data_IF_978518343937
#
_entry.id   IF_978518343937
#
_cell.length_a   1.000
_cell.length_b   1.000
_cell.length_c   1.000
_cell.angle_alpha   90.00
_cell.angle_beta   90.00
_cell.angle_gamma   90.00
#
_symmetry.space_group_name_H-M   'P 1'
#
loop_
_entity.id
_entity.type
_entity.pdbx_description
1 polymer ?
#
# COMPACT_ATOMS: atom_id res chain seq x y z
N UNK A 1 20.50 31.45 -12.36
CA UNK A 1 19.83 30.81 -12.12
C UNK A 1 19.74 28.87 -12.22
N UNK A 2 20.47 28.84 -10.81
CA UNK A 2 20.85 27.08 -10.84
C UNK A 2 19.51 26.09 -11.25
N UNK A 3 19.69 25.13 -11.85
CA UNK A 3 18.03 24.32 -12.34
C UNK A 3 18.02 23.88 -10.93
N UNK A 4 16.58 24.04 -10.27
CA UNK A 4 15.57 23.24 -9.20
C UNK A 4 16.69 21.56 -9.04
N UNK A 5 17.04 21.41 -8.12
CA UNK A 5 17.36 20.14 -7.96
C UNK A 5 16.77 19.03 -7.77
N UNK A 6 16.48 18.37 -9.19
CA UNK A 6 15.65 17.48 -9.68
C UNK A 6 15.98 16.57 -8.88
N UNK A 7 14.20 16.33 -7.90
CA UNK A 7 14.36 15.38 -7.09
C UNK A 7 14.65 13.72 -7.46
N UNK A 8 15.19 13.14 -6.88
CA UNK A 8 15.57 11.86 -7.70
C UNK A 8 14.55 11.08 -7.21
N UNK A 9 14.09 10.20 -8.36
CA UNK A 9 12.53 9.35 -8.15
C UNK A 9 13.58 8.06 -9.07
N UNK A 10 12.79 6.88 -8.64
CA UNK A 10 12.95 5.28 -8.51
C UNK A 10 11.88 4.86 -9.19
N UNK A 11 11.46 3.89 -9.78
CA UNK A 11 10.11 2.94 -10.35
C UNK A 11 10.61 1.50 -9.31
N UNK A 12 9.91 1.41 -8.68
CA UNK A 12 9.93 0.18 -7.43
C UNK A 12 8.71 -0.87 -8.35
N UNK A 13 9.56 -2.22 -8.42
CA UNK A 13 8.41 -3.48 -8.66
C UNK A 13 7.97 -3.59 -7.59
N UNK A 14 6.68 -3.93 -7.56
CA UNK A 14 5.40 -4.02 -6.69
C UNK A 14 6.07 -5.53 -5.92
N UNK A 15 6.72 -6.40 -6.91
CA UNK A 15 7.06 -8.00 -6.44
C UNK A 15 8.15 -7.83 -5.94
N UNK A 16 8.63 -8.45 -4.88
CA UNK A 16 10.04 -8.44 -4.77
C UNK A 16 10.54 -9.76 -5.05
N UNK A 17 12.41 -9.74 -5.32
CA UNK A 17 12.94 -10.70 -5.39
C UNK A 17 13.02 -11.45 -4.36
N UNK A 18 12.76 -13.00 -3.91
CA UNK A 18 13.28 -13.48 -3.32
C UNK A 18 14.53 -14.45 -3.40
N UNK A 19 15.42 -14.66 -2.38
CA UNK A 19 16.59 -15.50 -2.59
C UNK A 19 16.99 -16.58 -1.64
N UNK A 20 17.52 -17.36 -1.73
CA UNK A 20 18.25 -18.44 -0.32
C UNK A 20 18.91 -17.40 0.19
N UNK A 21 19.22 -17.67 1.80
CA UNK A 21 19.74 -17.22 2.87
C UNK A 21 21.43 -17.46 2.08
N UNK A 22 21.58 -18.60 2.11
CA UNK A 22 23.08 -18.54 1.76
C UNK A 22 24.03 -17.67 0.07
N UNK A 23 22.26 -17.35 -0.25
CA UNK A 23 22.94 -16.63 -1.24
C UNK A 23 22.96 -15.05 -0.83
N UNK A 24 21.77 -14.64 -0.18
CA UNK A 24 21.77 -13.39 0.28
C UNK A 24 22.86 -12.88 1.38
N UNK A 25 23.46 -13.75 2.28
CA UNK A 25 24.89 -13.71 2.93
C UNK A 25 25.85 -12.93 1.67
N UNK A 26 26.06 -13.50 0.88
CA UNK A 26 27.12 -13.33 0.17
C UNK A 26 27.12 -12.35 -0.62
N UNK A 27 25.66 -11.44 -0.87
CA UNK A 27 25.79 -10.40 -2.44
C UNK A 27 25.07 -9.27 -1.34
N UNK A 28 24.51 -9.29 -0.42
CA UNK A 28 23.59 -8.43 0.57
C UNK A 28 25.17 -7.56 0.94
N UNK A 29 25.29 -6.36 1.36
CA UNK A 29 26.06 -5.33 2.38
C UNK A 29 26.33 -6.26 3.79
N UNK A 30 27.51 -6.19 4.23
CA UNK A 30 27.53 -6.84 5.46
C UNK A 30 26.51 -6.35 6.52
N UNK A 31 25.54 -7.25 7.35
CA UNK A 31 25.00 -6.46 8.38
C UNK A 31 23.68 -6.13 7.61
N UNK A 32 23.89 -6.36 6.46
CA UNK A 32 22.29 -6.22 5.85
C UNK A 32 21.11 -7.16 5.33
N UNK A 33 19.82 -7.34 6.12
CA UNK A 33 19.07 -8.21 6.07
C UNK A 33 18.09 -8.60 4.80
N UNK A 34 17.98 -7.32 4.25
CA UNK A 34 17.39 -6.94 2.74
C UNK A 34 18.42 -6.09 1.74
N UNK A 35 18.37 -6.00 0.49
CA UNK A 35 18.60 -4.52 -0.70
C UNK A 35 18.12 -4.20 -1.53
N UNK A 36 18.26 -3.17 -1.97
CA UNK A 36 17.43 -2.20 -2.86
C UNK A 36 18.46 -2.05 -4.14
N UNK A 37 17.97 -2.77 -5.37
CA UNK A 37 18.89 -2.62 -6.29
C UNK A 37 18.11 -1.26 -6.88
N UNK A 38 18.95 0.09 -6.99
CA UNK A 38 18.32 1.66 -7.86
C UNK A 38 18.44 1.84 -9.27
N UNK A 39 17.99 1.53 -9.92
CA UNK A 39 17.85 2.04 -11.40
C UNK A 39 17.09 3.09 -11.69
N UNK A 40 18.10 3.73 -12.58
CA UNK A 40 17.89 4.86 -13.67
C UNK A 40 16.23 4.88 -14.07
N UNK A 41 15.20 6.06 -13.88
CA UNK A 41 14.26 5.85 -14.61
C UNK A 41 14.50 5.54 -15.96
N UNK A 42 13.90 4.94 -16.98
CA UNK A 42 12.54 4.39 -17.12
C UNK A 42 12.77 3.00 -16.16
N UNK A 43 14.00 2.36 -15.53
CA UNK A 43 14.35 0.98 -15.02
C UNK A 43 13.35 0.52 -13.72
N UNK A 44 13.14 0.01 -13.27
CA UNK A 44 12.21 -0.97 -12.42
C UNK A 44 13.71 -1.11 -11.43
N UNK A 45 13.78 -0.19 -10.47
CA UNK A 45 14.47 -0.72 -9.09
C UNK A 45 13.39 -2.07 -8.72
N UNK A 46 14.50 -3.27 -8.21
CA UNK A 46 14.32 -4.29 -7.09
C UNK A 46 14.41 -4.36 -5.72
N UNK A 47 13.35 -4.88 -4.74
CA UNK A 47 13.13 -5.08 -3.35
C UNK A 47 13.86 -6.32 -3.70
N UNK A 48 14.98 -6.56 -3.13
CA UNK A 48 15.60 -8.35 -2.60
C UNK A 48 15.40 -8.25 -1.14
N UNK A 49 14.91 -9.80 -0.81
CA UNK A 49 14.85 -10.40 0.50
C UNK A 49 15.33 -11.57 0.54
N UNK A 50 15.97 -12.05 1.80
CA UNK A 50 16.38 -13.65 2.29
C UNK A 50 15.15 -14.54 2.56
N UNK A 51 14.76 -15.99 2.10
CA UNK A 51 13.67 -17.21 2.71
C UNK A 51 13.33 -16.43 3.89
N UNK A 52 14.22 -16.32 4.86
CA UNK A 52 14.19 -16.10 6.46
C UNK A 52 12.99 -14.76 6.40
N UNK A 53 12.68 -13.95 5.41
CA UNK A 53 11.86 -12.39 5.64
C UNK A 53 10.38 -12.67 4.73
N UNK A 54 10.82 -13.41 3.73
CA UNK A 54 9.74 -14.21 2.99
C UNK A 54 9.67 -15.26 2.05
N UNK A 55 9.22 -15.92 1.53
CA UNK A 55 8.73 -17.36 0.79
C UNK A 55 8.81 -17.13 -0.56
N UNK A 56 9.58 -17.50 -1.51
CA UNK A 56 8.87 -17.15 -3.03
C UNK A 56 8.23 -17.30 -3.10
N UNK A 57 7.36 -16.72 -4.28
CA UNK A 57 6.30 -16.65 -4.94
C UNK A 57 5.92 -18.39 -5.57
N UNK A 58 4.56 -18.27 -4.81
CA UNK A 58 3.90 -19.85 -5.09
C UNK A 58 2.78 -19.09 -6.84
N UNK A 59 1.74 -19.93 -6.72
CA UNK A 59 0.82 -19.42 -7.65
C UNK A 59 -0.38 -18.72 -7.40
N UNK A 60 -0.35 -19.18 -6.15
CA UNK A 60 -1.61 -18.45 -5.29
C UNK A 60 -1.40 -17.03 -4.52
N UNK A 61 -0.19 -16.82 -3.96
CA UNK A 61 0.61 -16.19 -2.48
C UNK A 61 1.96 -15.68 -3.47
N UNK A 62 2.06 -14.26 -3.50
CA UNK A 62 3.27 -13.82 -3.68
C UNK A 62 3.90 -12.14 -2.63
N UNK A 63 5.00 -12.37 -2.24
CA UNK A 63 5.77 -11.36 -1.71
C UNK A 63 5.52 -9.86 -2.26
N UNK A 64 4.90 -8.70 -1.33
CA UNK A 64 4.51 -7.65 -2.61
C UNK A 64 4.90 -6.10 -1.61
N UNK A 65 5.45 -5.20 -2.05
CA UNK A 65 5.17 -4.16 -1.81
C UNK A 65 3.96 -3.23 -1.40
N UNK A 66 3.68 -2.91 -0.46
CA UNK A 66 2.52 -2.41 -0.01
C UNK A 66 2.43 -0.75 0.04
N UNK A 67 3.85 -0.24 0.44
CA UNK A 67 4.06 0.95 0.55
C UNK A 67 5.55 1.46 0.51
N UNK A 68 6.26 3.13 0.29
CA UNK A 68 7.15 3.09 0.11
C UNK A 68 6.99 4.37 0.58
N UNK A 69 8.09 5.51 1.41
CA UNK A 69 8.47 6.49 1.76
C UNK A 69 9.56 6.97 1.29
N UNK A 70 9.80 8.54 0.74
CA UNK A 70 10.71 9.06 0.49
C UNK A 70 11.92 9.12 1.60
N UNK A 71 11.68 8.56 2.58
CA UNK A 71 12.90 8.23 3.39
C UNK A 71 13.78 7.03 2.79
N UNK A 72 13.66 6.47 2.36
CA UNK A 72 13.57 4.88 1.97
C UNK A 72 13.25 3.28 2.87
N UNK A 73 12.25 3.78 3.27
CA UNK A 73 11.29 2.94 4.24
C UNK A 73 10.33 2.32 3.30
N UNK A 74 10.22 0.68 3.43
CA UNK A 74 9.62 0.13 2.24
C UNK A 74 8.46 -0.95 3.29
N UNK A 75 7.36 -0.87 2.72
CA UNK A 75 6.56 -1.94 3.95
C UNK A 75 5.96 -2.94 2.94
N UNK A 76 6.61 -3.94 3.00
CA UNK A 76 6.60 -5.16 2.53
C UNK A 76 5.74 -6.73 3.09
N UNK A 77 4.99 -7.40 2.14
CA UNK A 77 3.76 -8.08 2.82
C UNK A 77 4.55 -9.30 2.28
N UNK A 78 5.12 -9.87 3.17
CA UNK A 78 6.01 -11.06 3.13
C UNK A 78 4.99 -12.28 3.29
N UNK A 79 5.37 -13.48 2.62
CA UNK A 79 4.39 -14.99 2.42
C UNK A 79 5.49 -15.77 2.97
N UNK A 80 4.63 -16.46 4.17
CA UNK A 80 5.06 -17.00 4.94
C UNK A 80 4.98 -18.77 4.16
N UNK A 81 5.60 -20.07 4.65
CA UNK A 81 5.63 -21.02 3.75
C UNK A 81 4.59 -21.69 4.34
N UNK A 82 4.26 -22.78 2.91
CA UNK A 82 2.79 -23.60 3.37
C UNK A 82 2.99 -24.71 3.62
N UNK A 83 2.32 -24.19 5.18
CA UNK A 83 1.72 -25.09 5.94
C UNK A 83 0.93 -24.82 7.13
N UNK A 84 -0.54 -25.17 6.43
CA UNK A 84 -1.80 -25.20 7.42
C UNK A 84 -2.75 -23.55 7.89
N UNK A 85 -1.60 -22.54 7.21
CA UNK A 85 -2.58 -21.32 7.21
C UNK A 85 -1.82 -20.35 6.14
N UNK A 86 -2.23 -19.63 5.18
CA UNK A 86 -1.67 -18.45 4.14
C UNK A 86 -1.28 -17.13 4.90
N UNK A 87 -0.50 -17.46 6.20
CA UNK A 87 -0.28 -15.97 6.72
C UNK A 87 0.55 -15.25 5.66
N UNK A 88 0.48 -14.15 6.26
CA UNK A 88 1.29 -13.13 5.62
C UNK A 88 1.67 -12.08 6.77
N UNK A 89 3.54 -11.85 6.73
CA UNK A 89 3.90 -10.91 7.83
C UNK A 89 3.78 -10.34 7.67
N UNK A 90 4.12 -8.74 8.30
CA UNK A 90 4.47 -7.49 7.65
C UNK A 90 5.58 -7.25 7.88
N UNK A 91 6.57 -6.22 7.34
CA UNK A 91 7.59 -5.87 7.00
C UNK A 91 7.78 -5.12 7.04
N UNK A 92 9.30 -3.72 7.83
CA UNK A 92 9.57 -2.40 7.76
C UNK A 92 10.78 -2.56 7.26
N UNK A 93 11.08 -2.36 5.84
CA UNK A 93 12.70 -2.56 5.32
C UNK A 93 12.73 -1.47 4.89
N UNK A 94 14.29 -0.88 5.36
CA UNK A 94 14.62 0.10 5.04
C UNK A 94 15.66 -0.18 4.36
N UNK A 95 15.86 0.44 2.90
CA UNK A 95 16.62 0.47 1.84
C UNK A 95 17.87 0.58 1.71
N UNK A 96 17.91 2.24 2.91
CA UNK A 96 19.18 2.65 2.98
C UNK A 96 20.39 1.38 4.09
N UNK A 97 19.68 0.90 5.08
CA UNK A 97 20.65 0.63 6.17
C UNK A 97 20.73 -1.07 5.32
N UNK A 98 19.49 -1.62 4.91
CA UNK A 98 19.39 -3.00 4.93
C UNK A 98 18.45 -3.86 6.05
N UNK A 99 18.01 -3.15 6.76
CA UNK A 99 17.57 -3.86 7.76
C UNK A 99 15.95 -4.08 7.83
N UNK A 100 15.53 -5.10 8.46
CA UNK A 100 14.23 -5.26 8.13
C UNK A 100 13.76 -5.85 9.28
N UNK A 101 12.55 -4.77 10.16
CA UNK A 101 11.38 -5.36 11.27
C UNK A 101 9.94 -6.01 11.18
N UNK A 102 10.12 -6.93 11.27
CA UNK A 102 9.26 -7.89 11.54
C UNK A 102 7.58 -7.11 12.28
N UNK A 103 7.09 -6.79 11.61
CA UNK A 103 5.67 -6.22 12.66
C UNK A 103 4.84 -7.25 13.15
N UNK A 104 4.78 -8.04 13.91
CA UNK A 104 4.30 -9.27 14.74
C UNK A 104 3.04 -9.05 14.45
N UNK A 105 2.29 -10.53 14.40
CA UNK A 105 0.82 -10.63 14.12
C UNK A 105 -0.32 -9.58 15.27
N UNK A 106 -1.35 -9.11 14.69
CA UNK A 106 -1.96 -9.11 15.58
C UNK A 106 -3.08 -10.62 15.53
N UNK A 107 -3.68 -11.07 16.92
CA UNK A 107 -4.54 -12.14 16.88
C UNK A 107 -5.96 -11.97 16.48
N UNK A 108 -5.94 -11.26 15.23
CA UNK A 108 -6.70 -11.46 13.94
C UNK A 108 -6.57 -11.66 12.90
N UNK A 109 -7.02 -12.86 11.84
CA UNK A 109 -6.73 -13.51 10.43
C UNK A 109 -6.66 -11.83 9.75
N UNK A 110 -5.47 -11.64 9.45
CA UNK A 110 -4.72 -10.58 8.77
C UNK A 110 -5.52 -10.85 7.37
N UNK A 111 -5.98 -9.53 6.77
CA UNK A 111 -6.50 -10.05 5.37
C UNK A 111 -4.91 -10.72 4.20
N UNK A 112 -5.99 -11.74 3.42
CA UNK A 112 -4.88 -12.40 2.44
C UNK A 112 -4.81 -11.25 1.79
N UNK A 113 -5.12 -9.83 1.12
CA UNK A 113 -4.82 -8.83 0.37
C UNK A 113 -4.33 -7.64 1.48
N UNK A 114 -3.11 -7.46 1.44
CA UNK A 114 -2.77 -5.86 2.26
C UNK A 114 -2.64 -4.69 1.28
N UNK A 115 -4.26 -4.91 0.48
CA UNK A 115 -4.47 -3.80 -0.20
C UNK A 115 -4.98 -3.02 0.69
N UNK A 116 -4.70 -2.94 2.03
CA UNK A 116 -5.56 -2.35 2.98
C UNK A 116 -4.14 -2.19 3.96
N UNK A 117 -2.88 -2.14 4.11
CA UNK A 117 -1.89 -1.50 4.56
C UNK A 117 -1.42 -0.02 3.67
N UNK A 118 -0.97 1.18 4.99
CA UNK A 118 -0.53 2.10 4.30
C UNK A 118 0.68 2.41 5.50
N UNK A 119 1.41 3.25 4.96
CA UNK A 119 2.74 3.87 5.72
C UNK A 119 2.60 5.03 5.65
N UNK A 120 2.64 5.79 6.58
CA UNK A 120 3.21 7.17 6.64
C UNK A 120 4.38 7.85 7.46
N UNK A 121 5.00 8.69 7.01
CA UNK A 121 6.48 9.26 7.70
C UNK A 121 5.74 10.32 8.14
N UNK A 122 6.11 10.90 9.65
CA UNK A 122 6.08 12.47 10.14
C UNK A 122 6.50 13.08 10.77
N UNK A 123 8.02 13.73 11.05
CA UNK A 123 8.69 14.65 12.11
C UNK A 123 9.37 13.32 12.46
N UNK A 124 9.95 12.14 11.52
CA UNK A 124 10.84 11.42 12.41
C UNK A 124 10.12 10.50 12.81
N UNK A 125 8.56 10.59 13.23
CA UNK A 125 7.65 9.52 13.79
C UNK A 125 7.10 8.59 12.23
N UNK A 126 7.00 7.08 12.60
CA UNK A 126 6.48 6.44 11.13
C UNK A 126 5.49 5.33 11.86
N UNK A 127 4.26 5.21 11.17
CA UNK A 127 2.81 4.48 11.70
C UNK A 127 2.69 3.23 10.54
N UNK A 128 2.79 2.32 10.57
CA UNK A 128 1.96 1.50 9.64
C UNK A 128 0.14 1.50 10.19
N UNK A 129 -0.61 1.35 9.26
CA UNK A 129 -1.68 1.26 9.30
C UNK A 129 -2.80 0.51 8.23
N UNK A 130 -3.82 -0.20 8.98
CA UNK A 130 -4.86 -1.20 8.18
C UNK A 130 -6.05 -0.66 8.51
N UNK A 131 -6.90 -0.72 7.69
CA UNK A 131 -8.07 0.05 7.49
C UNK A 131 -9.16 -1.63 7.14
N UNK A 132 -10.08 -1.62 8.26
CA UNK A 132 -11.08 -2.91 7.87
C UNK A 132 -12.28 -2.30 7.85
N UNK A 133 -12.73 -2.25 7.32
CA UNK A 133 -14.40 -1.41 7.12
C UNK A 133 -15.51 -2.49 7.00
N UNK A 134 -16.05 -3.00 8.33
CA UNK A 134 -17.51 -3.83 8.42
C UNK A 134 -17.58 -4.22 7.19
N UNK A 135 -18.53 -3.41 6.17
CA UNK A 135 -19.07 -3.56 5.03
C UNK A 135 -20.20 -4.73 5.48
N UNK A 136 -21.35 -4.54 6.41
CA UNK A 136 -22.14 -4.81 7.12
C UNK A 136 -23.59 -4.18 7.10
N UNK A 137 -23.13 -2.68 6.41
CA UNK A 137 -24.12 -1.46 6.51
C UNK A 137 -24.48 -0.69 7.40
N UNK A 138 -23.43 -0.92 8.53
CA UNK A 138 -23.63 -0.56 10.29
C UNK A 138 -22.72 1.13 9.82
N UNK A 139 -21.69 1.46 8.93
CA UNK A 139 -20.35 2.48 8.54
C UNK A 139 -19.62 2.15 9.79
N UNK A 140 -19.40 1.20 10.03
CA UNK A 140 -18.06 0.61 11.17
C UNK A 140 -16.99 0.08 10.62
N UNK A 141 -15.95 0.94 11.11
CA UNK A 141 -14.32 0.35 10.63
C UNK A 141 -13.79 0.13 11.65
N UNK A 142 -12.85 -1.05 11.78
CA UNK A 142 -11.69 -1.13 12.25
C UNK A 142 -10.27 -0.25 11.62
N UNK A 143 -9.64 0.70 12.43
CA UNK A 143 -8.23 1.06 12.03
C UNK A 143 -7.04 0.47 13.06
N UNK A 144 -6.48 -0.15 12.33
CA UNK A 144 -4.77 -1.02 13.20
C UNK A 144 -3.70 -0.11 13.02
N UNK A 145 -3.58 0.62 13.79
CA UNK A 145 -2.30 1.11 13.91
C UNK A 145 -0.55 0.80 14.39
N UNK A 146 0.00 0.61 13.97
CA UNK A 146 1.35 0.36 14.40
C UNK A 146 2.05 1.75 14.42
N UNK A 147 2.78 1.86 15.63
CA UNK A 147 3.89 3.01 15.21
C UNK A 147 5.07 2.60 16.05
N UNK A 148 5.88 2.75 14.46
CA UNK A 148 7.45 2.12 14.73
C UNK A 148 8.12 2.11 16.34
N UNK A 149 8.83 1.67 16.81
CA UNK A 149 8.86 1.71 18.53
C UNK A 149 8.44 1.59 19.40
N UNK A 150 7.23 1.54 19.42
CA UNK A 150 6.23 0.91 19.98
C UNK A 150 5.99 -0.54 20.48
N UNK A 151 6.08 -1.41 19.20
CA UNK A 151 6.44 -2.45 19.43
C UNK A 151 4.81 -3.17 19.72
N UNK A 152 3.64 -2.85 19.47
CA UNK A 152 2.48 -2.97 19.34
C UNK A 152 1.23 -2.43 18.55
N UNK A 153 0.55 -2.84 18.58
CA UNK A 153 -1.13 -2.28 17.23
C UNK A 153 -1.63 -1.71 18.25
N UNK A 154 -2.15 -0.84 17.65
CA UNK A 154 -3.58 -0.30 18.60
C UNK A 154 -4.51 -0.42 17.16
N UNK A 155 -5.60 -1.06 18.58
CA UNK A 155 -7.34 -1.02 17.48
C UNK A 155 -8.20 0.49 17.70
N UNK A 156 -8.75 1.01 16.82
CA UNK A 156 -9.47 2.31 17.19
C UNK A 156 -10.72 1.92 16.24
N UNK A 157 -11.97 1.44 17.40
CA UNK A 157 -12.70 1.21 16.00
C UNK A 157 -13.60 2.69 15.33
N UNK A 158 -13.74 2.74 14.48
CA UNK A 158 -13.76 4.45 13.65
C UNK A 158 -15.85 4.36 12.79
N UNK A 159 -16.44 5.17 12.54
CA UNK A 159 -17.18 5.55 12.04
C UNK A 159 -17.01 6.09 11.19
N UNK A 160 -17.89 5.56 9.38
CA UNK A 160 -17.58 6.65 8.28
C UNK A 160 -18.91 6.31 7.46
N UNK A 161 -19.32 7.41 6.86
CA UNK A 161 -20.19 7.57 5.81
C UNK A 161 -20.05 7.75 4.62
N UNK A 162 -21.37 7.46 3.56
CA UNK A 162 -22.02 6.63 3.71
C UNK A 162 -22.00 5.12 3.92
N UNK A 163 -22.68 4.03 4.59
CA UNK A 163 -22.06 3.31 4.73
C UNK A 163 -22.45 2.06 3.96
N UNK A 164 -21.28 1.14 3.96
CA UNK A 164 -21.00 0.24 2.68
C UNK A 164 -22.01 -1.26 3.47
N UNK A 165 -22.49 -1.99 2.06
CA UNK A 165 -23.24 -2.72 2.45
C UNK A 165 -22.35 -3.86 1.57
N UNK A 166 -21.32 -4.40 1.62
CA UNK A 166 -20.73 -5.33 1.06
C UNK A 166 -19.18 -5.19 1.54
N UNK A 167 -18.19 -6.64 0.91
CA UNK A 167 -16.86 -5.93 1.74
C UNK A 167 -15.99 -4.69 0.72
N UNK A 168 -15.44 -4.60 1.83
CA UNK A 168 -14.13 -3.89 0.75
C UNK A 168 -12.97 -4.36 0.41
N UNK A 169 -13.30 -3.87 -1.21
CA UNK A 169 -12.41 -4.58 -1.80
C UNK A 169 -10.76 -4.04 -1.90
N UNK A 170 -10.61 -3.02 -1.49
CA UNK A 170 -9.10 -2.33 -1.31
C UNK A 170 -8.44 -2.55 -2.88
N UNK A 171 -8.10 -1.32 -3.24
CA UNK A 171 -7.19 -1.58 -4.68
C UNK A 171 -5.99 -0.59 -4.28
N UNK A 172 -5.41 -0.74 -2.89
CA UNK A 172 -3.99 0.67 -2.34
C UNK A 172 -4.70 1.58 -1.06
N UNK A 173 -3.47 1.96 -1.01
CA UNK A 173 -3.65 3.18 0.40
C UNK A 173 -2.31 3.58 -0.14
N UNK A 174 -2.78 5.26 -0.12
CA UNK A 174 -1.81 6.29 -0.59
C UNK A 174 -1.97 7.40 0.55
N UNK A 175 0.06 7.69 0.94
CA UNK A 175 0.16 8.49 1.81
C UNK A 175 -0.02 9.83 1.61
N UNK A 176 -0.31 10.88 1.42
CA UNK A 176 -0.78 12.51 0.76
C UNK A 176 -0.95 13.31 1.48
N UNK A 177 -0.66 14.83 2.07
CA UNK A 177 -1.23 15.73 2.34
C UNK A 177 -1.37 15.54 3.86
N UNK A 178 -0.47 14.52 4.78
CA UNK A 178 -0.38 14.11 6.44
C UNK A 178 -2.29 13.45 6.12
N UNK A 179 -2.49 12.15 5.23
CA UNK A 179 -3.73 11.56 5.39
C UNK A 179 -3.05 10.26 4.69
N UNK A 180 -3.66 8.97 5.11
CA UNK A 180 -3.57 8.19 4.78
C UNK A 180 -5.33 7.90 3.86
N UNK A 181 -5.66 7.61 3.04
CA UNK A 181 -6.15 7.34 2.02
C UNK A 181 -6.22 5.39 1.12
N UNK A 182 -7.44 4.76 2.05
CA UNK A 182 -7.97 4.00 1.57
C UNK A 182 -8.46 3.83 0.17
N UNK A 183 -8.41 3.07 -0.88
CA UNK A 183 -9.01 3.31 -2.04
C UNK A 183 -9.78 1.87 -2.32
N UNK A 184 -11.17 2.12 -2.66
CA UNK A 184 -12.10 1.07 -3.30
C UNK A 184 -12.81 1.85 -4.49
N UNK A 185 -12.41 1.50 -5.40
CA UNK A 185 -12.50 2.32 -7.07
C UNK A 185 -14.22 1.98 -7.29
N UNK A 186 -14.83 0.93 -6.66
CA UNK A 186 -16.38 1.21 -6.93
C UNK A 186 -16.74 1.89 -5.53
N UNK A 187 -16.25 2.54 -4.53
CA UNK A 187 -17.01 3.31 -3.57
C UNK A 187 -16.57 4.72 -3.64
N UNK A 188 -15.01 5.00 -3.59
CA UNK A 188 -14.79 6.21 -2.83
C UNK A 188 -13.25 5.63 -2.73
N UNK A 189 -12.79 7.26 -1.66
CA UNK A 189 -11.49 6.71 -0.82
C UNK A 189 -12.38 6.87 1.04
N UNK A 190 -11.73 5.90 1.72
CA UNK A 190 -11.59 6.64 3.24
C UNK A 190 -10.43 7.56 3.21
N UNK A 191 -10.03 7.56 4.26
CA UNK A 191 -9.26 8.87 4.27
C UNK A 191 -9.13 9.38 5.92
N UNK A 192 -8.33 9.39 6.52
CA UNK A 192 -8.08 9.75 7.78
C UNK A 192 -6.75 9.81 8.19
N UNK A 193 -6.31 10.95 8.78
CA UNK A 193 -5.07 11.44 9.76
C UNK A 193 -4.52 10.42 10.59
N UNK A 194 -3.51 9.17 10.58
CA UNK A 194 -3.14 8.34 11.47
C UNK A 194 -2.57 8.46 12.41
N UNK A 195 -1.79 10.05 12.49
CA UNK A 195 -1.09 10.57 13.88
C UNK A 195 -2.17 11.40 14.73
N UNK A 196 -3.63 11.55 14.39
CA UNK A 196 -4.43 12.23 15.12
C UNK A 196 -4.99 11.44 16.27
N UNK A 197 -4.97 11.80 17.69
CA UNK A 197 -5.18 11.00 19.13
C UNK A 197 -7.16 10.52 18.53
N UNK A 198 -7.55 11.52 18.19
CA UNK A 198 -9.04 10.42 17.62
C UNK A 198 -9.24 10.86 16.08
N UNK A 199 -9.12 9.98 15.11
CA UNK A 199 -8.83 9.89 13.98
C UNK A 199 -9.86 9.86 13.61
N UNK A 200 -10.87 10.80 12.37
CA UNK A 200 -11.76 10.58 11.96
C UNK A 200 -12.20 9.94 10.13
N UNK A 201 -12.62 9.23 9.97
CA UNK A 201 -12.49 8.66 8.54
C UNK A 201 -14.08 10.07 7.50
N UNK A 202 -12.99 10.58 6.77
CA UNK A 202 -13.52 11.26 5.88
C UNK A 202 -13.61 10.12 4.30
N UNK A 203 -14.95 10.51 4.18
CA UNK A 203 -15.35 9.87 2.59
C UNK A 203 -15.40 10.50 1.63
N UNK A 204 -14.06 10.20 0.06
CA UNK A 204 -13.91 11.14 -0.73
C UNK A 204 -14.91 10.20 -1.68
N UNK A 205 -16.16 10.79 -2.21
CA UNK A 205 -16.65 10.15 -3.27
C UNK A 205 -15.74 10.24 -4.79
N UNK A 206 -15.69 8.84 -5.83
CA UNK A 206 -15.15 9.45 -6.96
C UNK A 206 -16.09 9.87 -7.91
N UNK A 207 -15.56 10.85 -9.02
CA UNK A 207 -16.48 11.22 -9.87
C UNK A 207 -17.27 10.38 -10.88
N UNK A 208 -18.12 10.63 -11.26
CA UNK A 208 -19.34 9.66 -11.65
C UNK A 208 -18.95 10.37 -13.32
N UNK A 209 -18.89 9.09 -14.00
CA UNK A 209 -18.65 9.11 -15.56
C UNK A 209 -20.10 8.36 -16.20
N UNK A 210 -20.31 9.04 -17.56
CA UNK A 210 -21.65 8.88 -17.99
C UNK A 210 -21.66 7.44 -18.85
N UNK A 211 -20.33 6.99 -19.21
CA UNK A 211 -19.99 5.96 -19.82
C UNK A 211 -19.57 4.71 -18.52
N UNK A 212 -19.86 4.78 -18.15
CA UNK A 212 -20.21 3.69 -16.31
C UNK A 212 -19.60 2.18 -16.95
N UNK A 213 -18.17 2.22 -16.96
CA UNK A 213 -17.57 0.93 -17.04
C UNK A 213 -18.02 -0.48 -15.91
N UNK A 214 -18.57 -1.60 -16.60
CA UNK A 214 -19.02 -2.37 -15.98
C UNK A 214 -18.99 -2.62 -14.34
N UNK A 215 -19.90 -2.22 -13.11
CA UNK A 215 -19.02 -2.42 -11.82
C UNK A 215 -18.21 -3.83 -11.12
N UNK A 216 -18.57 -4.55 -11.79
CA UNK A 216 -17.63 -6.17 -11.85
C UNK A 216 -16.62 -6.41 -12.63
N UNK A 217 -16.15 -5.92 -13.67
CA UNK A 217 -14.88 -5.63 -14.16
C UNK A 217 -13.80 -6.49 -12.87
N UNK A 218 -13.38 -7.91 -12.96
CA UNK A 218 -12.38 -7.86 -11.96
C UNK A 218 -10.88 -7.75 -12.07
N UNK A 219 -11.06 -6.59 -13.66
CA UNK A 219 -9.87 -5.71 -14.30
C UNK A 219 -10.23 -4.21 -13.94
N UNK A 220 -11.07 -3.79 -12.50
CA UNK A 220 -11.41 -2.44 -12.74
C UNK A 220 -10.28 -1.42 -12.24
N UNK A 221 -9.12 -1.90 -11.99
CA UNK A 221 -7.70 -0.95 -11.92
C UNK A 221 -7.27 -0.70 -13.77
N UNK A 222 -7.17 -1.91 -14.64
CA UNK A 222 -6.85 -1.35 -15.92
C UNK A 222 -7.32 -0.46 -16.09
N UNK A 223 -8.68 0.18 -16.00
CA UNK A 223 -9.17 1.54 -16.63
C UNK A 223 -9.17 2.49 -15.59
N UNK A 224 -9.17 2.29 -14.66
CA UNK A 224 -9.09 3.09 -13.70
C UNK A 224 -8.27 3.44 -12.20
N UNK A 225 -7.66 4.10 -11.77
CA UNK A 225 -6.52 4.40 -10.71
C UNK A 225 -6.51 5.77 -9.85
N UNK A 226 -6.51 6.03 -8.90
CA UNK A 226 -6.08 6.89 -7.74
C UNK A 226 -4.57 6.95 -7.46
N UNK A 227 -4.07 7.77 -7.87
CA UNK A 227 -2.71 8.54 -7.61
C UNK A 227 -2.31 9.55 -7.15
N UNK A 228 -0.73 10.10 -6.74
CA UNK A 228 -0.40 11.42 -6.17
C UNK A 228 0.00 11.93 -7.70
N UNK A 229 -0.40 12.72 -8.26
CA UNK A 229 0.30 13.44 -9.13
C UNK A 229 0.13 15.15 -9.24
N UNK A 230 1.25 15.45 -9.46
CA UNK A 230 1.48 17.18 -9.34
C UNK A 230 1.16 17.56 -8.08
N UNK A 231 1.67 16.62 -7.31
CA UNK A 231 1.34 17.15 -5.74
C UNK A 231 0.05 16.91 -5.24
N UNK A 232 -1.17 16.64 -5.99
CA UNK A 232 -2.95 16.26 -5.91
C UNK A 232 -3.02 15.18 -5.96
N UNK A 233 -3.81 14.30 -4.98
CA UNK A 233 -4.85 13.32 -5.18
C UNK A 233 -5.14 13.09 -6.35
N UNK A 234 -4.91 12.31 -7.65
CA UNK A 234 -5.90 12.42 -8.80
C UNK A 234 -6.50 10.65 -9.53
N UNK A 235 -7.73 10.59 -9.40
CA UNK A 235 -8.39 10.31 -10.14
C UNK A 235 -8.26 9.98 -11.16
N UNK A 236 -8.27 8.80 -11.97
CA UNK A 236 -7.93 8.79 -14.07
C UNK A 236 -8.63 7.54 -14.13
N UNK A 237 -9.62 8.20 -15.46
CA UNK A 237 -10.28 6.60 -16.15
C UNK A 237 -10.31 6.66 -17.41
N UNK A 238 -10.20 5.19 -18.00
CA UNK A 238 -10.19 5.34 -19.18
C UNK A 238 -11.75 4.68 -19.76
N UNK A 239 -12.26 5.70 -20.58
CA UNK A 239 -13.54 5.09 -20.83
C UNK A 239 -13.81 5.43 -23.04
N UNK A 240 -15.22 5.64 -23.50
CA UNK A 240 -15.53 5.55 -24.31
C UNK A 240 -15.02 4.44 -25.37
N UNK A 241 -15.10 3.97 -26.54
CA UNK A 241 -15.20 2.62 -27.42
C UNK A 241 -13.43 2.78 -27.53
N UNK A 242 -13.61 1.39 -27.44
CA UNK A 242 -12.28 0.84 -28.36
C UNK A 242 -11.34 1.65 -29.20
N UNK A 243 -12.19 2.12 -30.32
CA UNK A 243 -11.64 2.83 -31.49
C UNK A 243 -11.57 4.25 -31.42
N UNK A 244 -12.17 4.83 -30.31
CA UNK A 244 -12.11 6.07 -29.37
C UNK A 244 -11.67 6.39 -27.83
N UNK A 245 -10.55 5.68 -27.63
CA UNK A 245 -10.67 5.65 -25.88
C UNK A 245 -10.38 7.21 -25.32
N UNK A 246 -11.33 7.63 -24.05
CA UNK A 246 -10.98 9.29 -23.59
C UNK A 246 -10.20 8.64 -22.51
N UNK A 247 -9.14 9.65 -22.14
CA UNK A 247 -9.07 9.76 -20.78
C UNK A 247 -9.52 10.83 -20.28
N UNK A 248 -10.29 10.54 -18.69
CA UNK A 248 -10.69 11.73 -18.04
C UNK A 248 -9.67 11.76 -17.05
N UNK A 249 -9.13 13.21 -16.36
CA UNK A 249 -8.77 13.21 -14.76
C UNK A 249 -9.30 14.20 -14.21
N UNK A 250 -9.24 13.56 -12.70
CA UNK A 250 -9.74 14.55 -11.95
C UNK A 250 -8.73 14.79 -10.86
N UNK A 251 -8.81 15.88 -10.14
CA UNK A 251 -8.20 16.09 -8.84
C UNK A 251 -9.33 15.80 -7.73
N UNK A 252 -8.72 14.95 -6.64
CA UNK A 252 -9.39 14.99 -5.46
C UNK A 252 -9.32 15.60 -4.33
N UNK A 253 -9.72 16.44 -3.87
CA UNK A 253 -9.99 17.69 -2.66
C UNK A 253 -10.44 16.94 -1.64
#
# INVERSE_FOLDING_TARGET
MTPPLQEQWFILAGIANVVKDKKAKRTFPPGADVSVAYAEPPRASVLTVPYRVSSPSSLCSYPYVAAADSSGLILLCATEPEGTNSWVTYHLCDARTGEDTCLHEHNRTVGIHGNKLGLMVRGGSCVVTELQPAGDGTGGALLLSYTVGQYRWVEKELAYLPPLHREWRGEGVISHGGMLSWVDLSYGLLSCDPFADTPELLHVPLPSVGDQLPVLSANGGAHRCVRVSGGMLRFVQIHGSPDAPVVSTWALV
#
